data_IF_676587464130
#
_entry.id   IF_676587464130
#
_cell.length_a   1.000
_cell.length_b   1.000
_cell.length_c   1.000
_cell.angle_alpha   90.00
_cell.angle_beta   90.00
_cell.angle_gamma   90.00
#
_symmetry.space_group_name_H-M   'P 1'
#
loop_
_entity.id
_entity.type
_entity.pdbx_description
1 polymer ?
#
# COMPACT_ATOMS: atom_id res chain seq x y z
N UNK A 1 -29.54 94.15 4.47
CA UNK A 1 -29.45 93.15 5.47
C UNK A 1 -28.99 91.48 5.35
N UNK A 2 -27.73 91.91 4.41
CA UNK A 2 -26.22 91.51 5.52
C UNK A 2 -26.88 89.78 6.16
N UNK A 3 -25.61 88.84 5.32
CA UNK A 3 -25.23 87.50 5.41
C UNK A 3 -24.47 88.19 7.17
N UNK A 4 -24.85 86.93 8.03
CA UNK A 4 -23.66 86.83 9.04
C UNK A 4 -23.33 85.36 8.87
N UNK A 5 -21.84 85.12 8.67
CA UNK A 5 -21.36 84.04 8.54
C UNK A 5 -20.80 84.02 10.16
N UNK A 6 -20.85 83.03 10.39
CA UNK A 6 -19.99 82.40 11.67
C UNK A 6 -19.99 80.97 12.14
N UNK A 7 -18.40 81.09 11.55
CA UNK A 7 -17.10 80.13 10.98
C UNK A 7 -16.71 79.81 13.01
N UNK A 8 -16.93 78.50 13.27
CA UNK A 8 -16.01 78.36 14.54
C UNK A 8 -15.88 76.95 14.19
N UNK A 9 -14.49 76.67 15.02
CA UNK A 9 -13.53 75.44 14.66
C UNK A 9 -13.67 74.27 15.09
N UNK A 10 -13.38 73.18 14.19
CA UNK A 10 -13.39 71.63 14.87
C UNK A 10 -12.28 71.68 16.24
N UNK A 11 -12.42 71.24 17.27
CA UNK A 11 -11.32 70.34 17.84
C UNK A 11 -11.58 68.82 16.97
N UNK A 12 -10.55 68.07 16.41
CA UNK A 12 -10.47 66.90 15.99
C UNK A 12 -9.90 66.54 16.69
N UNK A 13 -10.53 66.02 17.72
CA UNK A 13 -9.73 65.01 19.03
C UNK A 13 -9.35 63.20 18.44
N UNK A 14 -8.96 63.46 17.66
CA UNK A 14 -7.54 61.86 17.36
C UNK A 14 -7.38 61.66 18.60
N UNK A 15 -8.27 60.90 19.35
CA UNK A 15 -7.52 60.01 20.71
C UNK A 15 -7.42 59.00 19.66
N UNK A 16 -5.89 59.42 19.34
CA UNK A 16 -5.18 57.84 18.59
C UNK A 16 -5.13 56.50 19.74
N UNK A 17 -5.93 55.69 19.66
CA UNK A 17 -5.76 54.69 20.46
C UNK A 17 -4.58 54.17 19.40
N UNK A 18 -3.19 53.65 20.22
CA UNK A 18 -2.16 53.74 19.27
C UNK A 18 -2.52 51.92 19.53
N UNK A 19 -2.22 51.38 18.58
CA UNK A 19 -2.68 49.52 19.10
C UNK A 19 -1.02 49.17 18.52
N UNK A 20 -1.19 48.18 19.02
CA UNK A 20 0.05 47.56 18.81
C UNK A 20 0.22 46.02 17.81
N UNK A 21 -0.94 46.29 16.97
CA UNK A 21 -1.49 44.85 16.25
C UNK A 21 -2.28 45.59 14.95
N UNK A 22 -1.47 45.67 13.33
CA UNK A 22 -2.37 45.86 12.87
C UNK A 22 -3.13 44.64 11.90
N UNK A 23 -4.23 45.13 11.19
CA UNK A 23 -4.99 44.13 9.96
C UNK A 23 -3.42 44.09 8.95
N UNK A 24 -2.90 42.87 8.30
CA UNK A 24 -2.02 43.31 7.40
C UNK A 24 -1.86 41.73 7.09
N UNK A 25 -1.40 41.52 6.02
CA UNK A 25 -0.30 40.13 5.66
C UNK A 25 0.50 39.67 6.62
N UNK A 26 0.84 38.61 7.26
CA UNK A 26 2.26 38.23 7.68
C UNK A 26 2.74 37.00 6.71
N UNK A 27 3.81 36.66 7.45
CA UNK A 27 5.22 35.69 6.88
C UNK A 27 5.64 34.70 8.24
N UNK A 28 5.50 33.81 8.47
CA UNK A 28 6.11 33.21 9.98
C UNK A 28 7.12 31.92 9.23
N UNK A 29 7.87 31.43 10.29
CA UNK A 29 9.07 30.68 9.60
C UNK A 29 9.37 29.57 10.97
N UNK A 30 9.02 28.78 11.18
CA UNK A 30 8.88 27.77 12.84
C UNK A 30 9.45 26.62 12.25
N UNK A 31 10.15 25.92 13.95
CA UNK A 31 10.50 24.35 13.85
C UNK A 31 9.32 23.75 14.46
N UNK A 32 9.22 22.46 13.84
CA UNK A 32 8.12 21.72 14.78
C UNK A 32 9.25 20.44 15.29
N UNK A 33 8.58 20.41 16.01
CA UNK A 33 8.52 18.75 17.00
C UNK A 33 7.26 18.00 17.21
N UNK A 34 7.41 16.63 16.58
CA UNK A 34 6.40 15.66 17.21
C UNK A 34 6.20 14.37 17.41
N UNK A 35 5.68 13.45 18.73
CA UNK A 35 5.44 12.50 18.71
C UNK A 35 5.07 11.62 17.81
N UNK A 36 5.37 10.80 16.92
CA UNK A 36 4.78 10.04 16.09
C UNK A 36 4.82 8.57 16.21
N UNK A 37 3.38 7.68 16.61
CA UNK A 37 3.67 6.21 16.24
C UNK A 37 3.72 5.81 15.28
N UNK A 38 4.48 4.87 14.65
CA UNK A 38 4.03 3.65 13.76
C UNK A 38 3.15 2.62 14.50
N UNK A 39 2.35 2.17 14.04
CA UNK A 39 1.38 0.92 14.62
C UNK A 39 1.35 -0.44 13.51
N UNK A 40 1.96 -1.43 13.67
CA UNK A 40 2.03 -2.67 12.73
C UNK A 40 1.40 -3.75 13.39
N UNK A 41 0.61 -4.11 12.74
CA UNK A 41 -0.45 -5.40 12.56
C UNK A 41 0.11 -6.34 11.52
N UNK A 42 1.16 -7.56 12.07
CA UNK A 42 1.42 -8.48 11.18
C UNK A 42 2.99 -7.88 10.64
N UNK A 43 4.11 -8.68 10.82
CA UNK A 43 5.11 -7.85 9.72
C UNK A 43 5.31 -8.00 8.40
N UNK A 44 5.19 -6.70 8.16
CA UNK A 44 5.36 -6.83 6.21
C UNK A 44 6.69 -6.73 5.50
N UNK A 45 7.68 -6.94 6.51
CA UNK A 45 8.86 -7.36 5.93
C UNK A 45 8.96 -9.12 5.64
N UNK A 46 8.21 -9.22 6.58
CA UNK A 46 8.13 -10.83 6.74
C UNK A 46 7.17 -11.48 4.92
N UNK A 47 6.63 -10.33 4.91
CA UNK A 47 5.82 -10.54 3.35
C UNK A 47 6.60 -11.07 2.51
N UNK A 48 7.78 -10.43 2.37
CA UNK A 48 8.38 -11.11 1.38
C UNK A 48 8.83 -12.45 0.63
N UNK A 49 9.40 -12.51 1.86
CA UNK A 49 9.35 -14.48 2.13
C UNK A 49 8.02 -15.90 1.59
N UNK A 50 6.73 -15.26 2.94
CA UNK A 50 5.37 -15.56 1.81
C UNK A 50 4.88 -14.87 0.53
N UNK A 51 5.46 -13.99 0.68
CA UNK A 51 4.54 -13.60 -1.24
C UNK A 51 5.30 -14.92 -2.37
N UNK A 52 6.87 -15.09 -1.86
CA UNK A 52 7.72 -15.61 -2.75
C UNK A 52 6.93 -17.16 -2.66
N UNK A 53 6.78 -17.80 -1.10
CA UNK A 53 6.00 -19.22 -0.53
C UNK A 53 4.20 -19.08 -1.23
N UNK A 54 3.47 -18.02 -1.40
CA UNK A 54 2.17 -17.68 -2.28
C UNK A 54 2.23 -18.40 -4.08
N UNK A 55 3.36 -17.67 -4.22
CA UNK A 55 3.75 -17.24 -5.82
C UNK A 55 4.07 -18.60 -6.36
N UNK A 56 4.78 -19.61 -5.23
CA UNK A 56 5.29 -20.66 -5.93
C UNK A 56 4.19 -21.95 -5.65
N UNK A 57 3.24 -21.41 -4.69
CA UNK A 57 2.09 -22.29 -4.20
C UNK A 57 1.05 -22.29 -5.54
N UNK A 58 0.90 -21.19 -5.67
CA UNK A 58 -0.25 -21.05 -6.77
C UNK A 58 0.47 -21.62 -8.35
N UNK A 59 1.57 -21.24 -8.37
CA UNK A 59 2.51 -21.48 -9.67
C UNK A 59 2.09 -22.89 -9.54
N UNK A 60 2.51 -24.10 -8.50
CA UNK A 60 2.04 -25.30 -8.28
C UNK A 60 0.82 -25.73 -8.96
N UNK A 61 -0.22 -25.62 -7.90
CA UNK A 61 -1.20 -25.81 -8.26
C UNK A 61 -2.13 -25.55 -9.52
N UNK A 62 -1.97 -24.55 -9.87
CA UNK A 62 -1.30 -24.07 -11.30
C UNK A 62 -1.60 -25.34 -12.47
N UNK A 63 -0.01 -25.82 -12.66
CA UNK A 63 0.20 -27.00 -12.90
C UNK A 63 -0.23 -28.05 -12.44
N UNK A 64 -0.78 -28.64 -11.38
CA UNK A 64 -1.38 -29.16 -11.05
C UNK A 64 -3.20 -29.87 -11.71
N UNK A 65 -3.31 -28.06 -11.53
CA UNK A 65 -5.26 -28.40 -12.65
C UNK A 65 -4.63 -28.68 -13.92
N UNK A 66 -3.61 -28.05 -14.69
CA UNK A 66 -3.40 -27.99 -15.88
C UNK A 66 -3.18 -29.87 -15.89
N UNK A 67 -2.42 -30.57 -15.33
CA UNK A 67 -2.73 -31.99 -15.43
C UNK A 67 -3.59 -33.02 -15.34
N UNK A 68 -4.81 -32.21 -14.18
CA UNK A 68 -5.85 -32.40 -13.87
C UNK A 68 -6.81 -32.60 -15.56
N UNK A 69 -6.68 -31.40 -16.00
CA UNK A 69 -7.22 -31.06 -17.42
C UNK A 69 -6.70 -32.31 -18.70
N UNK A 70 -5.64 -32.18 -18.47
CA UNK A 70 -4.99 -33.47 -19.48
C UNK A 70 -5.08 -34.70 -19.15
N UNK A 71 -5.43 -35.21 -17.97
CA UNK A 71 -5.62 -36.53 -17.41
C UNK A 71 -7.40 -36.51 -18.23
N UNK A 72 -8.11 -35.70 -17.83
CA UNK A 72 -9.71 -35.52 -18.31
C UNK A 72 -9.90 -35.74 -19.72
N UNK A 73 -8.95 -34.91 -20.92
CA UNK A 73 -8.95 -35.06 -22.20
C UNK A 73 -8.30 -36.02 -22.76
N UNK A 74 -7.25 -36.97 -21.88
CA UNK A 74 -7.05 -38.49 -22.79
C UNK A 74 -7.93 -39.02 -23.07
N UNK A 75 -8.84 -39.54 -23.04
CA UNK A 75 -9.53 -40.22 -23.64
C UNK A 75 -10.02 -40.18 -25.12
N UNK A 76 -9.79 -38.69 -24.94
CA UNK A 76 -10.44 -38.37 -26.50
C UNK A 76 -8.96 -38.27 -27.63
N UNK A 77 -7.57 -38.19 -26.78
CA UNK A 77 -6.11 -38.59 -27.29
C UNK A 77 -6.29 -40.05 -27.67
N UNK A 78 -6.52 -41.01 -27.10
CA UNK A 78 -6.79 -42.32 -27.01
C UNK A 78 -7.85 -42.67 -28.14
N UNK A 79 -9.13 -41.47 -28.53
CA UNK A 79 -9.80 -42.02 -29.40
C UNK A 79 -9.31 -42.05 -30.96
N UNK A 80 -8.45 -40.91 -30.32
CA UNK A 80 -8.14 -39.92 -31.99
C UNK A 80 -6.64 -41.03 -32.21
N UNK A 81 -5.92 -41.66 -31.67
CA UNK A 81 -4.68 -42.61 -32.09
C UNK A 81 -5.23 -43.68 -32.47
N UNK A 82 -6.49 -44.33 -31.83
CA UNK A 82 -7.36 -45.73 -32.34
C UNK A 82 -7.95 -45.46 -33.76
N UNK A 83 -8.58 -44.02 -34.23
CA UNK A 83 -9.07 -44.01 -35.35
C UNK A 83 -7.35 -43.51 -36.29
N UNK A 84 -6.43 -42.81 -36.38
CA UNK A 84 -5.29 -43.22 -36.98
C UNK A 84 -5.17 -44.43 -37.53
N UNK A 85 -4.49 -45.31 -36.43
CA UNK A 85 -4.21 -46.43 -36.76
C UNK A 85 -5.60 -47.50 -37.69
N UNK A 86 -6.40 -47.56 -37.41
CA UNK A 86 -7.53 -48.04 -38.28
C UNK A 86 -7.19 -47.55 -39.47
N UNK A 87 -7.05 -46.08 -39.95
CA UNK A 87 -6.25 -45.55 -41.20
C UNK A 87 -5.60 -45.48 -42.02
N UNK A 88 -4.50 -46.55 -41.28
CA UNK A 88 -2.72 -46.25 -42.06
C UNK A 88 -2.62 -46.28 -43.26
N UNK A 89 -3.25 -47.20 -43.49
CA UNK A 89 -3.19 -47.45 -44.91
C UNK A 89 -3.49 -46.23 -46.08
N UNK A 90 -4.13 -45.42 -45.48
CA UNK A 90 -4.38 -44.61 -46.63
C UNK A 90 -3.49 -42.81 -46.40
N UNK A 91 -2.43 -42.97 -45.52
CA UNK A 91 -1.54 -42.13 -44.80
C UNK A 91 -0.27 -41.54 -45.89
N UNK A 92 -0.23 -40.03 -46.34
CA UNK A 92 1.02 -39.94 -47.31
C UNK A 92 1.98 -40.15 -46.18
N UNK A 93 3.74 -40.34 -46.61
CA UNK A 93 4.69 -40.23 -45.62
C UNK A 93 4.67 -39.16 -44.81
N UNK A 94 4.78 -37.70 -44.89
CA UNK A 94 4.53 -36.81 -44.65
C UNK A 94 3.42 -36.88 -42.96
N UNK A 95 2.33 -37.51 -43.43
CA UNK A 95 1.36 -37.52 -42.38
C UNK A 95 2.15 -38.86 -41.69
N UNK A 96 2.19 -39.55 -42.10
CA UNK A 96 2.73 -40.52 -41.21
C UNK A 96 4.22 -40.13 -39.99
N UNK A 97 4.42 -39.09 -40.56
CA UNK A 97 6.04 -38.63 -39.37
C UNK A 97 5.19 -37.82 -38.32
N UNK A 98 4.52 -36.95 -39.30
CA UNK A 98 3.57 -36.15 -38.18
C UNK A 98 2.59 -36.95 -36.93
N UNK A 99 2.15 -38.34 -37.48
CA UNK A 99 1.39 -39.12 -36.40
C UNK A 99 2.36 -39.60 -35.45
N UNK A 100 3.72 -39.92 -36.00
CA UNK A 100 4.70 -40.45 -35.22
C UNK A 100 5.18 -39.59 -34.27
N UNK A 101 5.09 -38.36 -34.42
CA UNK A 101 5.57 -37.13 -33.92
C UNK A 101 4.64 -37.17 -32.97
N UNK A 102 3.04 -37.04 -33.18
CA UNK A 102 2.34 -36.65 -32.31
C UNK A 102 2.26 -37.86 -31.12
N UNK A 103 2.49 -39.29 -31.41
CA UNK A 103 2.50 -40.54 -30.30
C UNK A 103 3.92 -40.04 -29.05
N UNK A 104 5.04 -39.90 -30.29
CA UNK A 104 5.55 -39.87 -28.99
C UNK A 104 5.77 -38.50 -27.94
N UNK A 105 4.97 -37.39 -28.44
CA UNK A 105 4.53 -36.56 -27.29
C UNK A 105 3.39 -36.58 -26.54
N UNK A 106 2.69 -37.94 -26.91
CA UNK A 106 1.48 -38.43 -26.09
C UNK A 106 1.95 -38.73 -25.05
N UNK A 107 2.98 -40.11 -25.10
CA UNK A 107 3.75 -40.67 -24.22
C UNK A 107 4.16 -40.20 -23.61
N UNK A 108 5.38 -38.92 -23.73
CA UNK A 108 5.72 -37.77 -23.08
C UNK A 108 4.87 -37.51 -22.14
N UNK A 109 4.01 -36.85 -22.72
CA UNK A 109 2.29 -36.54 -21.91
C UNK A 109 1.68 -37.23 -20.15
N UNK A 110 2.04 -38.64 -20.93
CA UNK A 110 1.46 -39.61 -19.84
C UNK A 110 2.65 -39.78 -19.11
N UNK A 111 3.64 -39.81 -19.38
CA UNK A 111 4.79 -39.78 -18.50
C UNK A 111 5.05 -38.50 -17.43
N UNK A 112 4.56 -37.21 -17.55
CA UNK A 112 4.47 -36.32 -17.01
C UNK A 112 3.20 -36.79 -16.27
N UNK A 113 2.20 -37.11 -16.81
CA UNK A 113 1.03 -37.07 -15.91
C UNK A 113 1.37 -38.21 -14.75
N UNK A 114 2.29 -39.41 -14.87
CA UNK A 114 2.55 -40.16 -13.63
C UNK A 114 3.33 -39.66 -12.99
N UNK A 115 4.15 -39.08 -13.20
CA UNK A 115 5.02 -38.11 -12.29
C UNK A 115 4.34 -37.27 -11.99
N UNK A 116 3.34 -36.61 -11.87
CA UNK A 116 2.90 -35.82 -11.11
C UNK A 116 1.90 -35.80 -10.40
N UNK A 117 1.30 -37.31 -10.62
CA UNK A 117 -0.05 -37.64 -10.20
C UNK A 117 0.24 -38.91 -9.25
N UNK A 118 1.31 -39.12 -8.23
CA UNK A 118 1.96 -39.69 -7.15
C UNK A 118 3.04 -40.68 -7.96
N UNK A 119 3.91 -40.78 -9.05
CA UNK A 119 4.45 -40.67 -9.40
C UNK A 119 4.70 -42.71 -9.88
N UNK A 120 5.62 -43.24 -10.14
CA UNK A 120 5.46 -44.63 -10.48
C UNK A 120 5.10 -45.86 -9.95
N UNK A 121 5.25 -45.19 -8.10
CA UNK A 121 5.05 -45.76 -6.91
C UNK A 121 3.24 -46.19 -6.39
N UNK A 122 2.83 -45.48 -6.73
CA UNK A 122 1.45 -44.46 -7.10
C UNK A 122 0.60 -45.95 -8.04
N UNK A 123 1.20 -45.65 -8.99
CA UNK A 123 0.89 -46.33 -10.60
C UNK A 123 1.83 -47.44 -11.42
N UNK A 124 2.03 -48.93 -10.60
CA UNK A 124 3.16 -49.41 -11.13
C UNK A 124 2.60 -50.15 -12.58
N UNK A 125 1.30 -50.27 -12.59
CA UNK A 125 0.97 -50.88 -14.21
C UNK A 125 0.65 -50.19 -15.26
N UNK A 126 0.63 -48.91 -14.95
CA UNK A 126 0.43 -47.86 -15.80
C UNK A 126 1.90 -47.34 -16.09
N UNK A 127 2.79 -47.17 -15.33
CA UNK A 127 4.64 -47.41 -15.50
C UNK A 127 4.95 -48.23 -16.48
N UNK A 128 4.32 -49.39 -16.07
CA UNK A 128 5.04 -50.66 -17.02
C UNK A 128 4.07 -50.61 -18.26
N UNK A 129 2.98 -50.06 -18.56
CA UNK A 129 2.41 -50.10 -19.90
C UNK A 129 3.34 -49.24 -20.90
N UNK A 130 3.44 -48.06 -20.31
CA UNK A 130 4.43 -47.00 -20.84
C UNK A 130 5.65 -47.09 -21.32
N UNK A 131 6.19 -48.03 -20.09
CA UNK A 131 7.55 -48.30 -20.62
C UNK A 131 7.66 -49.54 -21.68
N UNK A 132 7.06 -50.11 -21.69
CA UNK A 132 6.04 -51.12 -23.66
C UNK A 132 6.11 -50.45 -24.26
N UNK A 133 5.95 -49.35 -24.57
CA UNK A 133 5.54 -48.81 -25.44
C UNK A 133 6.82 -47.97 -26.04
N UNK A 134 7.77 -47.43 -25.36
CA UNK A 134 8.96 -46.81 -25.80
C UNK A 134 10.29 -47.95 -25.99
N UNK A 135 9.80 -49.21 -26.15
CA UNK A 135 11.02 -50.31 -26.08
C UNK A 135 10.71 -50.37 -28.33
N UNK A 136 11.35 -50.75 -28.57
CA UNK A 136 12.28 -50.87 -30.09
C UNK A 136 10.75 -51.84 -30.71
N UNK A 137 9.36 -51.42 -31.39
CA UNK A 137 8.72 -51.94 -31.61
C UNK A 137 9.32 -52.87 -33.11
N UNK A 138 8.72 -54.37 -32.78
CA UNK A 138 9.52 -54.91 -33.82
C UNK A 138 7.90 -55.42 -35.03
N UNK A 139 6.72 -55.80 -34.56
CA UNK A 139 5.96 -56.14 -34.83
C UNK A 139 4.45 -54.93 -34.89
N UNK A 140 3.89 -54.83 -35.81
CA UNK A 140 2.40 -53.76 -35.70
C UNK A 140 1.58 -54.71 -34.97
N UNK A 141 1.51 -55.65 -35.10
CA UNK A 141 0.05 -56.42 -34.10
C UNK A 141 0.36 -55.95 -32.59
N UNK A 142 1.85 -55.75 -32.30
CA UNK A 142 2.56 -55.80 -30.90
C UNK A 142 1.90 -54.96 -30.17
N UNK A 143 2.50 -53.60 -31.22
CA UNK A 143 1.96 -52.31 -31.05
C UNK A 143 0.43 -51.60 -30.68
N UNK A 144 -0.03 -52.17 -31.40
CA UNK A 144 -1.86 -52.28 -31.38
C UNK A 144 -1.75 -52.98 -29.71
N UNK A 145 -1.54 -54.17 -29.49
CA UNK A 145 -1.86 -54.63 -28.46
C UNK A 145 -0.94 -54.09 -27.14
N UNK A 146 0.25 -53.21 -27.14
CA UNK A 146 0.54 -52.45 -26.18
C UNK A 146 0.32 -51.31 -25.73
N UNK A 147 -0.61 -50.39 -27.15
CA UNK A 147 -1.64 -49.18 -26.95
C UNK A 147 -2.66 -49.90 -26.61
N UNK A 148 -3.28 -50.80 -26.15
CA UNK A 148 -4.64 -50.64 -25.99
C UNK A 148 -4.39 -51.39 -24.50
N UNK A 149 -3.24 -52.00 -23.93
CA UNK A 149 -2.78 -52.21 -22.73
C UNK A 149 -2.42 -50.95 -21.93
N UNK A 150 -2.13 -49.66 -22.41
CA UNK A 150 -1.65 -48.62 -22.04
C UNK A 150 -2.82 -47.72 -22.20
N UNK A 151 -4.25 -47.63 -22.90
CA UNK A 151 -5.39 -47.67 -22.83
C UNK A 151 -6.35 -47.64 -21.10
N UNK A 152 -6.11 -49.01 -21.31
CA UNK A 152 -7.23 -49.90 -20.63
C UNK A 152 -6.26 -49.44 -18.48
N UNK A 153 -5.06 -49.43 -18.48
CA UNK A 153 -4.23 -49.35 -17.38
C UNK A 153 -4.52 -47.67 -16.94
N UNK A 154 -4.46 -46.89 -18.42
CA UNK A 154 -5.16 -45.30 -17.78
C UNK A 154 -6.21 -44.91 -17.57
N UNK A 155 -6.97 -45.67 -18.00
CA UNK A 155 -8.81 -45.71 -17.59
C UNK A 155 -8.82 -46.26 -16.38
N UNK A 156 -7.93 -47.59 -16.01
CA UNK A 156 -8.21 -47.91 -14.38
C UNK A 156 -7.35 -47.05 -13.64
N UNK A 157 -6.49 -45.91 -13.76
CA UNK A 157 -5.70 -45.52 -13.00
C UNK A 157 -6.16 -44.03 -12.52
N UNK A 158 -7.30 -43.41 -13.68
CA UNK A 158 -7.64 -41.98 -14.03
C UNK A 158 -7.98 -41.41 -12.46
N UNK A 159 -9.50 -41.95 -11.54
CA UNK A 159 -9.96 -41.64 -10.92
C UNK A 159 -8.79 -41.72 -9.18
N UNK A 160 -7.31 -42.52 -9.70
CA UNK A 160 -6.81 -42.27 -8.43
C UNK A 160 -5.70 -41.26 -8.99
N UNK A 161 -5.56 -40.71 -10.03
CA UNK A 161 -4.64 -40.16 -10.63
C UNK A 161 -5.67 -38.35 -9.88
N UNK A 162 -6.17 -38.37 -10.66
CA UNK A 162 -7.56 -37.24 -10.45
C UNK A 162 -7.44 -37.26 -8.12
N UNK A 163 -7.63 -38.07 -7.62
CA UNK A 163 -7.85 -38.13 -6.42
C UNK A 163 -6.38 -37.61 -5.42
N UNK A 164 -5.27 -38.35 -6.31
CA UNK A 164 -4.54 -38.04 -5.86
C UNK A 164 -3.51 -36.11 -6.04
N UNK A 165 -4.02 -35.81 -7.26
CA UNK A 165 -3.66 -34.20 -7.52
C UNK A 165 -4.59 -33.62 -7.10
N UNK A 166 -5.69 -33.94 -6.72
CA UNK A 166 -6.71 -33.06 -5.74
C UNK A 166 -6.89 -33.05 -4.06
N UNK A 167 -6.24 -34.13 -3.38
CA UNK A 167 -5.46 -34.25 -2.63
C UNK A 167 -4.02 -33.09 -2.34
N UNK A 168 -3.47 -33.39 -3.26
CA UNK A 168 -1.85 -32.10 -3.39
C UNK A 168 -2.26 -31.14 -3.27
N UNK A 169 -2.92 -30.61 -4.33
CA UNK A 169 -3.95 -28.92 -4.48
C UNK A 169 -4.61 -28.74 -3.09
N UNK A 170 -4.89 -29.46 -1.87
CA UNK A 170 -5.59 -29.51 -0.87
C UNK A 170 -4.88 -29.19 0.13
N UNK A 171 -3.64 -29.77 0.31
CA UNK A 171 -2.57 -29.81 0.68
C UNK A 171 -1.86 -28.58 1.00
N UNK A 172 -1.55 -28.21 -0.31
CA UNK A 172 -1.09 -27.10 -0.67
C UNK A 172 -1.67 -25.67 -0.12
N UNK A 173 -3.11 -25.69 -0.10
CA UNK A 173 -4.11 -24.92 0.18
C UNK A 173 -3.90 -24.58 1.28
N UNK A 174 -4.25 -26.00 2.18
CA UNK A 174 -4.29 -26.24 3.42
C UNK A 174 -2.92 -24.99 4.37
N UNK A 175 -1.43 -25.79 3.52
CA UNK A 175 0.03 -24.97 4.30
C UNK A 175 -0.23 -23.55 4.35
N UNK A 176 -0.37 -23.05 2.96
CA UNK A 176 -1.17 -21.40 2.65
C UNK A 176 -2.03 -21.10 3.62
N UNK A 177 -2.77 -21.74 4.43
CA UNK A 177 -4.03 -21.48 5.75
C UNK A 177 -3.11 -21.03 6.73
N UNK A 178 -2.16 -21.54 7.04
CA UNK A 178 -0.98 -21.67 7.80
C UNK A 178 -0.07 -20.55 8.08
N UNK A 179 0.22 -19.99 7.15
CA UNK A 179 0.76 -18.74 7.50
C UNK A 179 0.55 -17.60 7.99
N UNK A 180 -0.93 -17.35 8.35
CA UNK A 180 -1.65 -16.01 8.67
C UNK A 180 -1.05 -15.80 10.04
N UNK A 181 -0.62 -14.84 9.81
CA UNK A 181 0.09 -14.17 10.86
C UNK A 181 -0.32 -13.16 11.77
N UNK A 182 -0.35 -13.33 13.16
CA UNK A 182 -1.15 -12.88 14.64
C UNK A 182 -0.11 -12.03 15.22
N UNK A 183 0.86 -11.00 14.59
CA UNK A 183 2.27 -10.18 15.60
C UNK A 183 1.32 -8.74 15.38
N UNK A 184 1.56 -8.31 16.68
CA UNK A 184 1.26 -6.39 16.90
C UNK A 184 2.53 -5.80 17.47
N UNK A 185 2.94 -4.92 16.44
CA UNK A 185 3.81 -4.29 17.36
C UNK A 185 3.73 -2.61 17.17
N UNK A 186 4.20 -1.75 18.00
CA UNK A 186 3.43 -0.69 18.33
C UNK A 186 5.21 0.55 18.72
N UNK A 187 5.20 1.33 17.55
CA UNK A 187 6.39 2.00 17.92
C UNK A 187 6.79 2.79 18.16
N UNK A 188 7.05 3.87 18.55
CA UNK A 188 7.42 5.62 19.02
C UNK A 188 8.42 6.65 18.55
N UNK A 189 8.12 7.05 17.73
CA UNK A 189 9.18 7.62 16.86
C UNK A 189 9.21 9.37 17.09
N UNK A 190 10.32 10.18 17.18
CA UNK A 190 10.34 11.46 17.17
C UNK A 190 10.29 11.89 16.05
N UNK A 191 9.80 13.28 15.37
CA UNK A 191 9.69 13.62 14.09
C UNK A 191 10.12 15.65 14.63
N UNK A 192 10.83 15.53 13.44
CA UNK A 192 11.23 16.83 13.60
C UNK A 192 10.72 18.09 12.35
N UNK A 193 10.69 18.90 12.47
CA UNK A 193 10.61 19.60 11.19
C UNK A 193 10.75 21.19 10.98
N UNK A 194 10.22 21.70 10.06
CA UNK A 194 9.88 23.25 9.46
C UNK A 194 8.57 23.17 9.20
N UNK A 195 8.44 24.74 9.82
CA UNK A 195 7.32 24.82 9.26
C UNK A 195 7.00 26.67 8.81
N UNK A 196 6.53 26.91 7.53
CA UNK A 196 6.19 27.88 6.94
C UNK A 196 4.78 28.23 6.69
N UNK A 197 4.40 29.84 6.85
CA UNK A 197 3.08 29.86 6.97
C UNK A 197 2.66 31.57 6.32
N UNK A 198 1.51 31.48 5.32
CA UNK A 198 1.37 33.27 5.01
C UNK A 198 0.32 33.26 5.16
N UNK A 199 -0.43 34.82 5.71
CA UNK A 199 -1.72 34.81 5.76
C UNK A 199 -2.20 36.32 5.82
N UNK A 200 -3.31 36.08 6.04
CA UNK A 200 -3.79 37.64 6.92
C UNK A 200 -4.27 37.24 7.89
N UNK A 201 -4.00 38.76 8.76
CA UNK A 201 -5.06 38.86 10.08
C UNK A 201 -5.38 40.01 9.90
N UNK A 202 -7.00 39.67 10.47
CA UNK A 202 -8.34 40.25 10.52
C UNK A 202 -9.23 40.72 11.70
N UNK A 203 -8.57 41.91 12.74
CA UNK A 203 -9.26 42.21 13.50
C UNK A 203 -10.30 42.87 13.47
N UNK A 204 -11.50 42.87 14.18
CA UNK A 204 -13.11 43.01 13.88
C UNK A 204 -13.26 44.25 15.08
N UNK A 205 -12.03 44.27 16.46
CA UNK A 205 -12.55 45.14 17.56
C UNK A 205 -12.29 46.45 17.16
N UNK A 206 -12.78 47.60 17.75
CA UNK A 206 -11.83 48.99 17.75
C UNK A 206 -10.52 48.79 18.88
N UNK A 207 -10.59 47.62 19.58
CA UNK A 207 -9.54 47.50 20.64
C UNK A 207 -8.46 46.26 19.75
N UNK A 208 -8.61 46.12 18.74
CA UNK A 208 -8.56 44.99 18.20
C UNK A 208 -7.84 43.27 19.02
N UNK A 209 -8.97 43.48 19.98
CA UNK A 209 -8.43 42.49 20.51
C UNK A 209 -8.44 41.02 20.24
N UNK A 210 -9.93 40.68 19.36
CA UNK A 210 -10.57 39.59 18.66
C UNK A 210 -10.61 39.82 16.92
N UNK A 211 -10.17 38.57 16.58
CA UNK A 211 -9.77 38.69 15.07
C UNK A 211 -9.95 37.31 14.47
N UNK A 212 -9.54 37.33 13.67
CA UNK A 212 -9.50 35.67 12.22
C UNK A 212 -7.78 36.00 12.12
N UNK A 213 -7.51 34.73 11.48
CA UNK A 213 -6.25 34.31 10.78
C UNK A 213 -6.59 33.66 9.64
N UNK A 214 -6.82 33.66 8.56
CA UNK A 214 -6.58 32.91 7.41
C UNK A 214 -4.91 32.77 6.71
N UNK A 215 -4.65 31.37 6.93
CA UNK A 215 -3.33 31.32 6.49
C UNK A 215 -3.18 30.11 5.52
N UNK A 216 -2.06 30.24 4.50
CA UNK A 216 -1.57 29.04 3.69
C UNK A 216 -0.63 28.12 4.70
N UNK A 217 -0.37 27.31 5.07
CA UNK A 217 0.48 26.50 5.67
C UNK A 217 1.44 25.55 4.60
N UNK A 218 2.47 24.94 5.07
CA UNK A 218 3.53 24.04 4.44
C UNK A 218 4.41 23.69 5.38
N UNK A 219 4.02 22.80 6.24
CA UNK A 219 5.15 21.84 7.06
C UNK A 219 5.69 20.44 6.31
N UNK A 220 7.39 20.60 6.19
CA UNK A 220 7.94 19.83 6.47
C UNK A 220 8.46 18.83 7.55
N UNK A 221 8.36 17.53 7.69
CA UNK A 221 8.87 17.16 8.81
C UNK A 221 9.70 15.43 8.33
N UNK A 222 10.81 15.45 8.82
CA UNK A 222 11.68 14.54 9.00
C UNK A 222 11.82 13.72 10.34
N UNK A 223 11.44 12.32 9.69
CA UNK A 223 11.42 11.13 10.99
C UNK A 223 12.66 10.07 10.30
N UNK A 224 12.96 9.55 11.60
CA UNK A 224 14.03 8.35 10.92
C UNK A 224 13.45 7.35 12.28
N UNK A 225 12.30 6.16 11.76
CA UNK A 225 11.67 5.22 12.55
C UNK A 225 12.34 4.09 12.67
N UNK A 226 13.02 4.14 13.80
CA UNK A 226 13.97 2.89 13.90
C UNK A 226 13.16 1.70 14.42
N UNK A 227 12.48 0.58 13.28
CA UNK A 227 12.39 -0.15 13.79
C UNK A 227 13.10 -1.12 14.37
N UNK A 228 13.31 -1.15 15.61
CA UNK A 228 14.05 -2.29 16.03
C UNK A 228 13.79 -3.23 16.30
N UNK A 229 14.02 -4.70 15.03
CA UNK A 229 13.48 -5.88 15.16
C UNK A 229 13.48 -6.88 14.14
N UNK A 230 14.45 -7.10 13.76
CA UNK A 230 15.44 -8.30 13.31
C UNK A 230 15.64 -8.04 11.56
N UNK A 231 16.47 -7.06 11.48
CA UNK A 231 17.62 -7.34 10.53
C UNK A 231 17.27 -6.67 9.07
N UNK A 232 16.44 -5.72 9.32
CA UNK A 232 15.74 -4.73 8.20
C UNK A 232 15.77 -3.15 8.70
N UNK A 233 16.66 -2.45 8.02
CA UNK A 233 16.64 -1.08 8.33
C UNK A 233 16.14 0.09 7.92
N UNK A 234 14.73 -0.62 6.90
CA UNK A 234 14.28 -0.25 5.93
C UNK A 234 12.92 0.88 5.91
N UNK A 235 12.28 1.14 6.97
CA UNK A 235 11.74 2.18 7.06
C UNK A 235 12.53 3.98 7.27
N UNK A 236 14.13 3.12 6.96
CA UNK A 236 15.06 4.22 7.32
C UNK A 236 14.80 5.62 6.51
N UNK A 237 14.48 6.54 7.44
CA UNK A 237 13.83 7.82 7.12
C UNK A 237 12.80 8.29 6.07
N UNK A 238 11.53 8.86 6.79
CA UNK A 238 10.59 9.07 6.19
C UNK A 238 10.47 10.48 6.61
N UNK A 239 9.68 11.25 5.12
CA UNK A 239 9.47 12.53 5.22
C UNK A 239 8.12 13.04 4.62
N UNK A 240 7.71 13.81 5.57
CA UNK A 240 6.09 14.07 5.79
C UNK A 240 6.02 15.50 5.27
N UNK A 241 5.24 15.50 4.07
CA UNK A 241 4.58 16.67 3.60
C UNK A 241 3.54 17.00 4.08
N UNK A 242 3.52 18.08 5.03
CA UNK A 242 2.10 18.73 5.30
C UNK A 242 1.95 20.37 4.38
N UNK A 243 0.66 20.26 3.84
CA UNK A 243 0.12 21.53 3.59
C UNK A 243 -1.48 21.44 3.36
N UNK A 244 -1.78 22.97 3.32
CA UNK A 244 -3.23 22.98 3.99
C UNK A 244 -3.69 24.44 4.27
N UNK A 245 -4.86 24.74 4.25
CA UNK A 245 -5.51 26.21 4.65
C UNK A 245 -5.96 26.20 6.23
N UNK A 246 -5.78 27.07 6.94
CA UNK A 246 -5.80 27.05 8.18
C UNK A 246 -6.91 28.66 8.53
N UNK A 247 -8.12 28.37 9.66
CA UNK A 247 -8.23 29.18 10.30
C UNK A 247 -8.11 29.43 11.72
N UNK A 248 -7.76 30.28 12.32
CA UNK A 248 -7.72 30.47 13.78
C UNK A 248 -8.14 31.73 14.03
N UNK A 249 -9.09 31.91 15.47
CA UNK A 249 -9.42 32.73 16.03
C UNK A 249 -8.07 33.71 16.96
N UNK A 250 -8.02 34.83 16.82
CA UNK A 250 -7.27 35.56 17.78
C UNK A 250 -7.98 36.25 18.67
N UNK A 251 -7.37 36.10 19.78
CA UNK A 251 -7.76 37.18 21.04
C UNK A 251 -6.57 37.41 22.00
N UNK A 252 -6.47 38.78 21.75
CA UNK A 252 -5.06 39.77 22.29
C UNK A 252 -5.65 39.82 23.97
N UNK A 253 -5.01 39.34 25.45
CA UNK A 253 -5.16 39.66 26.35
C UNK A 253 -4.47 40.64 26.84
N UNK A 254 -3.33 41.21 26.25
CA UNK A 254 -2.36 42.54 26.69
C UNK A 254 -2.15 42.97 25.70
N UNK A 255 -2.44 44.07 25.85
CA UNK A 255 -1.80 45.04 24.64
C UNK A 255 -1.48 46.68 25.09
N UNK A 256 0.06 46.49 24.84
CA UNK A 256 0.81 47.59 25.37
C UNK A 256 1.00 48.81 24.09
N UNK A 257 -0.05 49.78 23.73
CA UNK A 257 0.19 50.23 23.12
C UNK A 257 1.33 51.58 23.09
N UNK A 258 2.42 51.21 23.97
CA UNK A 258 3.16 52.21 23.66
C UNK A 258 4.40 51.85 23.10
N UNK A 259 4.50 50.36 23.38
CA UNK A 259 5.67 49.44 22.61
C UNK A 259 5.30 48.78 21.53
N UNK A 260 4.41 49.14 20.97
CA UNK A 260 4.06 47.91 20.09
C UNK A 260 3.74 46.51 20.45
N UNK A 261 3.69 45.97 21.57
CA UNK A 261 3.91 44.45 21.67
C UNK A 261 2.39 44.01 22.47
N UNK A 262 1.97 43.13 22.17
CA UNK A 262 1.05 42.41 22.49
C UNK A 262 0.96 40.92 22.51
N UNK A 263 0.26 40.53 23.54
CA UNK A 263 0.40 39.06 24.13
C UNK A 263 -1.11 38.18 24.28
N UNK A 264 -1.04 37.46 23.00
CA UNK A 264 -2.75 36.74 22.66
C UNK A 264 -2.34 35.27 22.92
N UNK A 265 -3.84 34.55 22.58
CA UNK A 265 -3.54 32.77 22.16
C UNK A 265 -4.26 33.14 20.69
N UNK A 266 -3.85 31.87 20.50
CA UNK A 266 -5.10 31.16 18.86
C UNK A 266 -5.48 30.37 19.16
N UNK A 267 -6.47 29.86 18.84
CA UNK A 267 -7.09 28.48 18.26
C UNK A 267 -8.07 28.73 17.22
N UNK A 268 -7.68 27.54 16.39
CA UNK A 268 -8.56 27.23 15.12
C UNK A 268 -8.35 25.76 14.77
N UNK A 269 -8.38 25.46 13.48
CA UNK A 269 -8.61 24.31 13.19
C UNK A 269 -7.87 24.32 11.60
N UNK A 270 -7.26 23.60 11.01
CA UNK A 270 -6.94 23.87 9.40
C UNK A 270 -7.67 22.36 8.51
N UNK A 271 -7.42 22.31 7.22
CA UNK A 271 -7.86 21.54 6.28
C UNK A 271 -6.49 21.12 5.42
N UNK A 272 -5.89 19.85 6.16
CA UNK A 272 -4.39 19.98 5.60
C UNK A 272 -4.37 18.21 4.77
N UNK A 273 -3.17 18.31 3.62
CA UNK A 273 -3.24 17.10 2.98
C UNK A 273 -1.51 16.59 3.31
N UNK A 274 -1.46 15.67 3.56
CA UNK A 274 -0.58 15.02 3.79
C UNK A 274 -0.25 13.45 3.52
N UNK A 275 1.20 14.22 2.69
CA UNK A 275 1.75 13.27 1.77
C UNK A 275 3.44 12.38 2.60
N UNK A 276 3.47 11.15 2.51
CA UNK A 276 4.45 10.64 2.93
C UNK A 276 4.95 10.03 1.84
N UNK A 277 6.68 10.36 2.42
CA UNK A 277 7.55 9.67 1.60
C UNK A 277 8.59 9.34 1.98
N UNK A 278 9.40 7.50 1.55
CA UNK A 278 10.61 7.62 2.20
C UNK A 278 11.13 6.48 0.99
N UNK A 279 12.75 6.49 1.91
CA UNK A 279 13.57 5.72 0.76
C UNK A 279 13.04 3.97 0.27
N UNK A 280 12.25 3.77 1.35
CA UNK A 280 11.51 2.22 0.73
C UNK A 280 10.40 2.49 -0.20
N UNK A 281 9.53 3.22 -0.12
CA UNK A 281 8.50 3.51 -0.76
C UNK A 281 8.10 3.01 -2.35
N UNK A 282 9.10 3.10 -2.93
CA UNK A 282 9.03 2.06 -4.08
C UNK A 282 9.20 0.86 -4.07
N UNK A 283 9.53 0.35 -3.41
CA UNK A 283 9.72 -1.16 -2.91
C UNK A 283 8.12 -1.93 -2.47
N UNK A 284 7.51 -1.21 -1.94
CA UNK A 284 6.48 -1.11 -1.56
C UNK A 284 5.25 -0.91 -2.58
N UNK A 285 5.30 -0.19 -3.48
CA UNK A 285 4.64 0.32 -4.58
C UNK A 285 4.72 -1.33 -5.48
N UNK A 286 5.96 -1.54 -6.00
CA UNK A 286 6.50 -2.90 -6.16
C UNK A 286 5.60 -4.24 -6.07
N UNK A 287 5.72 -4.18 -4.77
CA UNK A 287 5.30 -5.51 -4.12
C UNK A 287 3.48 -5.52 -4.18
N UNK A 288 2.88 -4.41 -3.99
CA UNK A 288 1.31 -3.77 -4.45
C UNK A 288 0.93 -4.16 -5.64
N UNK A 289 2.03 -3.82 -6.78
CA UNK A 289 1.83 -4.02 -7.74
C UNK A 289 1.76 -5.54 -8.15
N UNK A 290 3.01 -6.54 -7.53
CA UNK A 290 2.84 -7.74 -7.55
C UNK A 290 1.67 -8.62 -7.18
N UNK A 291 1.65 -8.22 -5.78
CA UNK A 291 -0.03 -9.10 -5.31
C UNK A 291 -1.07 -8.70 -5.81
N UNK A 292 -1.58 -7.26 -6.76
CA UNK A 292 -2.22 -7.02 -6.89
C UNK A 292 -2.74 -7.49 -8.90
N UNK A 293 -1.56 -8.04 -9.38
CA UNK A 293 -1.48 -8.55 -10.87
C UNK A 293 -1.00 -10.06 -10.71
N UNK A 294 -0.50 -10.50 -9.81
CA UNK A 294 0.18 -11.85 -9.70
C UNK A 294 -0.42 -12.63 -8.93
N UNK A 295 -0.89 -12.57 -8.02
CA UNK A 295 -1.62 -13.24 -6.49
C UNK A 295 -3.07 -13.31 -6.93
N UNK A 296 -3.75 -14.27 -7.65
CA UNK A 296 -5.03 -14.48 -7.78
C UNK A 296 -5.35 -14.74 -5.84
N UNK A 297 -6.59 -14.09 -5.67
CA UNK A 297 -7.77 -13.92 -4.33
C UNK A 297 -6.88 -12.80 -3.48
N UNK A 298 -5.56 -12.08 -3.72
CA UNK A 298 -5.17 -11.07 -2.87
C UNK A 298 -5.13 -9.92 -3.40
N UNK A 299 -5.65 -8.92 -2.60
CA UNK A 299 -5.16 -7.36 -2.26
C UNK A 299 -4.21 -6.35 -2.01
N UNK A 300 -4.03 -6.12 -2.18
CA UNK A 300 -2.63 -4.44 -1.48
C UNK A 300 -3.06 -3.50 -2.14
N UNK A 301 -3.42 -2.24 -0.59
CA UNK A 301 -3.68 -1.06 -1.19
C UNK A 301 -2.37 -0.23 -0.17
N UNK A 302 -2.55 1.03 -1.08
CA UNK A 302 -1.50 1.98 -0.43
C UNK A 302 -2.11 3.41 -0.47
N UNK A 303 -2.09 3.62 0.76
CA UNK A 303 -2.26 5.45 0.28
C UNK A 303 -1.51 6.44 1.06
N UNK A 304 -0.66 6.73 0.52
CA UNK A 304 0.43 7.71 -0.03
C UNK A 304 -0.26 9.12 0.86
N UNK A 305 -1.30 9.54 0.48
CA UNK A 305 -1.43 10.85 1.02
C UNK A 305 -2.82 10.44 1.55
N UNK A 306 -3.31 11.72 2.31
CA UNK A 306 -4.33 11.56 2.70
C UNK A 306 -4.86 12.79 3.49
N UNK A 307 -6.26 13.55 3.66
CA UNK A 307 -6.23 14.75 4.60
C UNK A 307 -6.98 14.60 5.52
N UNK A 308 -6.77 15.54 6.68
CA UNK A 308 -6.71 15.27 8.23
C UNK A 308 -7.04 16.88 8.36
N UNK A 309 -8.03 17.17 9.66
CA UNK A 309 -8.36 18.31 10.12
C UNK A 309 -7.32 18.58 11.50
N UNK A 310 -6.12 18.95 11.55
CA UNK A 310 -5.73 19.98 12.48
C UNK A 310 -6.09 20.65 13.08
N UNK A 311 -6.67 20.28 14.64
CA UNK A 311 -6.53 21.47 15.84
C UNK A 311 -5.16 22.31 15.88
N UNK A 312 -5.14 23.36 16.04
CA UNK A 312 -4.29 24.21 15.86
C UNK A 312 -4.41 25.19 17.20
N UNK A 313 -3.59 25.54 18.65
CA UNK A 313 -3.91 26.27 19.54
C UNK A 313 -2.30 26.67 20.08
N UNK A 314 -2.30 27.85 20.70
CA UNK A 314 -0.86 28.64 20.74
C UNK A 314 -1.26 29.89 21.70
N UNK A 315 -0.05 30.24 21.94
CA UNK A 315 0.17 31.62 22.38
C UNK A 315 0.79 32.57 21.18
N UNK A 316 0.69 33.59 21.37
CA UNK A 316 1.48 34.73 20.63
C UNK A 316 1.94 35.60 21.41
N UNK A 317 2.88 36.03 21.25
CA UNK A 317 3.80 37.31 21.39
C UNK A 317 4.22 38.05 20.38
N UNK A 318 3.98 39.40 20.20
CA UNK A 318 4.48 40.44 19.52
C UNK A 318 5.42 41.00 20.40
N UNK A 319 6.55 41.14 20.01
CA UNK A 319 7.76 41.98 20.42
C UNK A 319 7.60 43.68 19.99
N UNK A 320 7.38 43.82 18.56
CA UNK A 320 7.26 45.36 17.73
C UNK A 320 6.16 44.76 16.63
N UNK A 321 5.88 46.09 15.91
CA UNK A 321 4.93 46.23 14.77
C UNK A 321 5.44 45.26 14.12
N UNK A 322 6.14 44.51 13.33
CA UNK A 322 6.78 43.70 12.37
C UNK A 322 7.07 42.42 12.81
N UNK A 323 7.37 42.17 14.07
CA UNK A 323 8.22 40.66 14.99
C UNK A 323 7.53 40.25 16.19
N UNK A 324 7.15 38.90 15.81
CA UNK A 324 6.37 38.50 16.63
C UNK A 324 6.96 36.73 16.77
N UNK A 325 6.72 36.14 17.99
CA UNK A 325 7.04 34.98 18.29
C UNK A 325 5.73 33.91 18.25
N UNK A 326 5.16 32.84 18.07
CA UNK A 326 4.06 32.15 18.44
C UNK A 326 4.45 30.63 18.99
N UNK A 327 3.89 29.60 20.00
CA UNK A 327 4.17 29.03 20.51
C UNK A 327 2.64 27.98 20.91
N UNK A 328 3.03 26.89 20.15
CA UNK A 328 1.42 26.42 19.90
C UNK A 328 1.57 24.53 19.56
N UNK A 329 0.38 24.33 19.73
CA UNK A 329 0.31 22.42 19.72
C UNK A 329 -0.86 22.77 18.46
N UNK A 330 -0.30 21.35 17.39
CA UNK A 330 -1.02 21.26 16.62
C UNK A 330 -1.65 19.54 17.02
N UNK A 331 -2.69 19.55 16.98
CA UNK A 331 -3.48 17.81 17.06
C UNK A 331 -4.20 17.67 15.66
N UNK A 332 -3.42 16.06 15.03
CA UNK A 332 -4.19 16.28 14.20
C UNK A 332 -5.46 15.07 14.44
N UNK A 333 -6.79 15.18 14.09
CA UNK A 333 -8.15 14.34 14.80
C UNK A 333 -8.10 13.37 13.35
N UNK A 334 -7.69 13.01 11.75
CA UNK A 334 -7.69 12.02 11.27
C UNK A 334 -7.16 10.56 11.71
N UNK A 335 -7.33 9.69 11.30
CA UNK A 335 -6.83 8.40 11.56
C UNK A 335 -7.07 7.36 10.21
N UNK A 336 -5.56 7.20 8.96
CA UNK A 336 -5.79 6.68 8.14
C UNK A 336 -4.10 5.80 7.76
N UNK A 337 -4.80 4.32 7.35
CA UNK A 337 -3.62 3.56 6.97
C UNK A 337 -2.90 3.98 6.09
N UNK A 338 -1.74 3.53 6.44
CA UNK A 338 -0.51 3.80 5.28
C UNK A 338 -0.34 2.70 4.12
N UNK A 339 -0.47 1.26 4.59
CA UNK A 339 -0.50 -0.02 3.82
C UNK A 339 -1.01 -1.07 4.60
N UNK A 340 -1.61 -1.49 3.72
CA UNK A 340 -3.23 -2.53 3.94
C UNK A 340 -2.92 -3.62 2.70
N UNK A 341 -2.54 -5.13 3.31
CA UNK A 341 -2.73 -6.11 2.52
C UNK A 341 -3.66 -6.77 3.01
N UNK A 342 -4.87 -7.45 1.95
CA UNK A 342 -5.96 -8.38 2.17
C UNK A 342 -5.69 -9.77 1.52
N UNK A 343 -5.53 -10.82 2.27
CA UNK A 343 -5.24 -12.15 1.60
C UNK A 343 -4.70 -13.04 2.37
N UNK A 344 -4.78 -14.22 2.73
CA UNK A 344 -4.83 -15.36 3.30
C UNK A 344 -3.81 -15.44 3.93
N UNK A 345 -3.02 -15.16 4.44
CA UNK A 345 -0.79 -15.75 5.06
C UNK A 345 -0.57 -14.19 4.66
N UNK A 346 -1.39 -13.16 4.29
CA UNK A 346 -1.00 -11.71 4.37
C UNK A 346 -1.29 -10.42 4.75
N UNK A 347 -2.67 -10.73 5.64
CA UNK A 347 -2.49 -9.78 6.09
C UNK A 347 -2.28 -8.54 7.07
N UNK A 348 -1.99 -7.57 6.61
CA UNK A 348 -0.84 -6.75 7.18
C UNK A 348 -1.90 -5.30 7.38
N UNK A 349 -1.34 -4.75 8.21
CA UNK A 349 -1.87 -3.24 8.11
C UNK A 349 -0.43 -2.37 9.04
N UNK A 350 -0.42 -1.10 8.17
CA UNK A 350 0.81 -0.49 9.05
C UNK A 350 0.18 1.30 8.37
N UNK A 351 0.04 2.08 10.04
CA UNK A 351 -0.07 2.94 10.21
C UNK A 351 0.59 3.88 11.32
N UNK A 352 0.60 4.99 10.02
CA UNK A 352 1.59 6.18 10.46
C UNK A 352 0.67 7.61 10.98
N UNK A 353 1.10 8.38 12.41
CA UNK A 353 0.19 8.99 12.83
C UNK A 353 1.57 10.07 13.78
N UNK A 354 1.07 10.97 13.52
CA UNK A 354 0.88 12.08 14.53
C UNK A 354 0.90 12.27 15.56
N UNK A 355 0.90 12.31 16.83
CA UNK A 355 -0.23 12.39 17.83
C UNK A 355 -0.35 13.70 18.43
N UNK A 356 0.97 14.35 18.45
CA UNK A 356 0.98 16.24 18.64
C UNK A 356 2.16 16.56 18.05
N UNK A 357 1.54 17.72 17.87
CA UNK A 357 3.09 18.75 16.98
C UNK A 357 2.97 20.20 18.40
N UNK A 358 4.91 20.21 18.44
CA UNK A 358 4.43 21.54 19.20
C UNK A 358 5.38 22.58 17.95
N UNK A 359 5.02 23.42 17.96
CA UNK A 359 5.39 24.44 17.26
C UNK A 359 5.87 25.71 17.92
N UNK A 360 7.38 26.24 17.59
CA UNK A 360 7.72 27.58 17.65
C UNK A 360 7.99 27.96 16.38
N UNK A 361 7.55 29.04 16.16
CA UNK A 361 7.57 29.63 14.60
C UNK A 361 8.00 31.50 14.96
N UNK A 362 9.03 32.27 14.52
CA UNK A 362 8.92 33.47 14.21
C UNK A 362 8.05 34.21 13.21
N UNK A 363 7.23 35.18 13.46
CA UNK A 363 6.15 35.61 12.95
C UNK A 363 6.68 37.13 12.09
N UNK A 364 6.68 37.34 11.29
CA UNK A 364 6.81 38.63 10.78
C UNK A 364 5.70 39.70 9.95
N UNK A 365 5.17 40.50 10.48
CA UNK A 365 3.78 41.24 9.81
C UNK A 365 4.62 42.24 9.18
N UNK A 366 3.74 42.79 7.85
CA UNK A 366 4.09 43.48 7.09
C UNK A 366 3.37 45.12 7.51
#
# INVERSE_FOLDING_TARGET
>A
MQFQKTLFPLPLLFLSCCIAEENGAYASVGFEYSISHAVEHNNPFLNQERIQIISNAQNKINKLNQVKNEITSMQNTFNYINNALKNHAKLTPTEMQAEQYYLQSTFQNIEKIVMLSGGVASQPKLAQALEKMQEPITNPLEFEENLRNLELQFNQSQNRMLSSLSSQIAQISNSLNALDPSSYSKNISSMYGVSLSVGYKHFFTKKKNQGFRYYLFYDYGYTNFGFVGNGFDGLGKMNNHLYGLGIDYLYNFIDNAKKHSSVGFYAGFALAGSSWVGSGLGMWISQTDFINNYLTGYQAKMHTSFFQIPLNFGVRVNVNRHNGFEMGLKIPLAVNSFYETHGKGLNTSLFFKRLVVFNVSYVYSF
#
